data_IF_153404399065
#
_entry.id   IF_153404399065
#
_cell.length_a   1.000
_cell.length_b   1.000
_cell.length_c   1.000
_cell.angle_alpha   90.00
_cell.angle_beta   90.00
_cell.angle_gamma   90.00
#
_symmetry.space_group_name_H-M   'P 1'
#
loop_
_entity.id
_entity.type
_entity.pdbx_description
1 polymer ?
#
# COMPACT_ATOMS: atom_id res chain seq x y z
N UNK A 1 34.58 27.02 15.04
CA UNK A 1 34.51 25.91 14.65
C UNK A 1 33.17 25.52 14.70
N UNK A 2 32.21 26.05 13.87
CA UNK A 2 30.64 26.07 14.56
C UNK A 2 29.95 25.70 13.49
N UNK A 3 30.32 25.57 12.71
CA UNK A 3 29.46 25.37 11.72
C UNK A 3 29.20 23.60 11.63
N UNK A 4 29.96 22.77 12.03
CA UNK A 4 29.86 21.32 12.19
C UNK A 4 29.29 21.12 13.27
N UNK A 5 29.48 21.72 14.16
CA UNK A 5 28.54 21.46 15.34
C UNK A 5 27.16 21.76 15.39
N UNK A 6 27.16 22.82 14.48
CA UNK A 6 25.24 23.51 13.98
C UNK A 6 24.87 22.12 13.33
N UNK A 7 25.29 21.58 12.28
CA UNK A 7 25.22 20.09 11.97
C UNK A 7 24.72 18.86 12.62
N UNK A 8 25.20 18.66 13.90
CA UNK A 8 25.33 18.12 14.96
C UNK A 8 24.12 17.81 15.36
N UNK A 9 23.99 19.17 16.21
CA UNK A 9 23.07 19.93 17.13
C UNK A 9 21.47 20.02 16.27
N UNK A 10 21.31 19.49 14.84
CA UNK A 10 20.07 19.25 14.34
C UNK A 10 19.18 17.88 14.86
N UNK A 11 18.53 17.82 15.91
CA UNK A 11 17.87 17.08 16.37
C UNK A 11 16.64 16.43 15.16
N UNK A 12 16.59 17.61 14.01
CA UNK A 12 15.66 17.59 12.88
C UNK A 12 16.36 15.82 12.43
N UNK A 13 17.27 15.21 12.20
CA UNK A 13 17.45 14.28 12.13
C UNK A 13 17.33 12.40 12.61
N UNK A 14 17.26 12.63 14.22
CA UNK A 14 16.93 12.00 15.03
C UNK A 14 15.53 11.77 15.67
N UNK A 15 14.66 12.67 15.11
CA UNK A 15 13.39 12.80 14.79
C UNK A 15 12.71 12.47 13.82
N UNK A 16 13.70 12.34 12.09
CA UNK A 16 13.13 11.69 11.45
C UNK A 16 13.04 10.58 11.44
N UNK A 17 14.06 9.79 11.76
CA UNK A 17 13.85 8.21 12.31
C UNK A 17 13.17 7.28 12.93
N UNK A 18 12.48 7.86 13.78
CA UNK A 18 11.14 7.94 14.51
C UNK A 18 9.72 7.81 13.81
N UNK A 19 9.93 8.50 13.00
CA UNK A 19 8.76 9.15 12.39
C UNK A 19 8.97 7.97 10.94
N UNK A 20 9.75 8.00 10.56
CA UNK A 20 10.30 6.81 9.25
C UNK A 20 9.79 5.35 10.04
N UNK A 21 9.83 5.02 11.14
CA UNK A 21 9.38 4.01 11.79
C UNK A 21 8.35 3.66 11.73
N UNK A 22 7.87 4.58 12.22
CA UNK A 22 6.14 4.62 12.17
C UNK A 22 5.49 4.46 11.08
N UNK A 23 5.92 4.85 9.68
CA UNK A 23 5.52 5.53 8.70
C UNK A 23 5.82 4.14 7.34
N UNK A 24 6.95 3.33 8.32
CA UNK A 24 7.15 2.00 7.62
C UNK A 24 6.43 1.32 8.40
N UNK A 25 5.80 1.18 9.36
CA UNK A 25 4.73 0.01 9.90
C UNK A 25 3.41 0.44 9.29
N UNK A 26 3.19 2.10 9.03
CA UNK A 26 1.69 2.17 8.48
C UNK A 26 1.94 1.53 6.80
N UNK A 27 2.64 1.44 6.37
CA UNK A 27 3.09 1.50 5.06
C UNK A 27 2.87 -0.27 4.69
N UNK A 28 3.56 -1.03 5.72
CA UNK A 28 3.25 -2.50 5.51
C UNK A 28 1.72 -3.06 5.57
N UNK A 29 0.83 -2.18 6.23
CA UNK A 29 -0.49 -2.09 7.18
C UNK A 29 -1.41 -2.02 5.28
N UNK A 30 -0.91 -1.02 4.47
CA UNK A 30 -1.12 -0.38 3.66
C UNK A 30 -1.49 -1.26 2.93
N UNK A 31 -0.38 -2.02 2.49
CA UNK A 31 0.56 -2.58 1.31
C UNK A 31 -0.59 -3.78 1.61
N UNK A 32 -0.79 -4.43 2.80
CA UNK A 32 -1.62 -5.84 2.97
C UNK A 32 -3.10 -5.15 2.34
N UNK A 33 -3.44 -3.96 2.70
CA UNK A 33 -4.92 -4.20 2.54
C UNK A 33 -5.15 -3.49 1.03
N UNK A 34 -4.26 -2.62 0.27
CA UNK A 34 -4.52 -2.95 -0.88
C UNK A 34 -4.23 -4.11 -1.69
N UNK A 35 -3.50 -4.72 -1.29
CA UNK A 35 -3.38 -6.24 -2.21
C UNK A 35 -4.61 -6.86 -1.90
N UNK A 36 -5.58 -7.10 -0.67
CA UNK A 36 -6.76 -7.65 -0.68
C UNK A 36 -7.51 -7.36 -1.29
N UNK A 37 -7.90 -5.69 -1.42
CA UNK A 37 -8.80 -4.75 -1.89
C UNK A 37 -8.71 -5.34 -3.31
N UNK A 38 -7.50 -4.88 -4.11
CA UNK A 38 -7.03 -5.40 -5.39
C UNK A 38 -7.28 -6.29 -6.21
N UNK A 39 -7.30 -7.55 -4.81
CA UNK A 39 -7.66 -8.57 -5.57
C UNK A 39 -9.42 -8.60 -5.34
N UNK A 40 -10.59 -8.46 -4.53
CA UNK A 40 -11.36 -7.83 -4.72
C UNK A 40 -12.26 -7.29 -5.99
N UNK A 41 -11.15 -6.14 -5.82
CA UNK A 41 -11.36 -5.24 -7.24
C UNK A 41 -11.33 -6.20 -8.62
N UNK A 42 -10.31 -6.90 -8.77
CA UNK A 42 -10.07 -7.60 -9.74
C UNK A 42 -10.83 -8.48 -9.89
N UNK A 43 -11.87 -9.09 -9.10
CA UNK A 43 -12.64 -10.46 -8.68
C UNK A 43 -14.08 -10.08 -9.39
N UNK A 44 -14.39 -8.46 -9.51
CA UNK A 44 -15.50 -7.81 -9.47
C UNK A 44 -15.42 -7.73 -11.04
N UNK A 45 -14.60 -6.68 -11.73
CA UNK A 45 -13.90 -6.77 -12.77
C UNK A 45 -14.16 -7.75 -13.94
N UNK A 46 -13.76 -9.10 -13.32
CA UNK A 46 -13.77 -10.16 -14.13
C UNK A 46 -15.29 -11.02 -14.19
N UNK A 47 -16.04 -10.84 -13.01
CA UNK A 47 -17.55 -10.84 -12.87
C UNK A 47 -18.31 -9.96 -14.18
N UNK A 48 -17.67 -8.76 -14.15
CA UNK A 48 -18.53 -7.88 -15.03
C UNK A 48 -18.73 -8.14 -16.42
N UNK A 49 -17.05 -8.74 -16.51
CA UNK A 49 -16.29 -8.42 -18.08
C UNK A 49 -17.40 -10.31 -18.38
N UNK A 50 -17.53 -11.02 -17.59
CA UNK A 50 -18.50 -12.38 -17.61
C UNK A 50 -19.55 -12.30 -18.18
N UNK A 51 -20.06 -11.26 -17.11
CA UNK A 51 -21.86 -11.18 -17.48
C UNK A 51 -21.90 -10.04 -19.20
N UNK A 52 -21.28 -9.49 -19.34
CA UNK A 52 -21.31 -8.53 -20.65
C UNK A 52 -20.87 -9.46 -21.36
N UNK A 53 -19.86 -10.42 -21.40
CA UNK A 53 -19.84 -11.81 -22.50
C UNK A 53 -20.92 -12.79 -22.39
N UNK A 54 -22.03 -12.70 -22.33
CA UNK A 54 -23.11 -13.25 -21.84
C UNK A 54 -22.72 -14.62 -21.36
N UNK A 55 -21.98 -14.82 -20.46
CA UNK A 55 -21.04 -15.96 -19.42
C UNK A 55 -21.89 -15.81 -17.89
N UNK A 56 -21.50 -17.11 -17.07
CA UNK A 56 -22.10 -17.31 -15.68
C UNK A 56 -20.62 -17.56 -15.38
N UNK A 57 -20.61 -16.45 -14.26
CA UNK A 57 -19.33 -16.62 -13.30
C UNK A 57 -19.66 -17.65 -12.17
N UNK A 58 -18.76 -18.00 -12.02
CA UNK A 58 -18.65 -19.39 -11.06
C UNK A 58 -18.22 -19.32 -9.65
N UNK A 59 -17.27 -18.26 -9.58
CA UNK A 59 -16.34 -18.03 -8.65
C UNK A 59 -15.21 -18.26 -8.60
N UNK A 60 -14.85 -18.68 -9.84
CA UNK A 60 -13.06 -18.81 -10.14
C UNK A 60 -13.36 -18.74 -11.74
N UNK A 61 -13.92 -18.65 -12.40
CA UNK A 61 -13.99 -18.84 -14.12
C UNK A 61 -15.50 -18.49 -14.54
N UNK A 62 -15.16 -17.64 -15.91
CA UNK A 62 -16.47 -17.47 -17.02
C UNK A 62 -16.79 -18.84 -17.49
N UNK A 63 -18.47 -19.11 -17.43
CA UNK A 63 -18.43 -20.08 -18.22
C UNK A 63 -19.72 -20.05 -18.78
#
# INVERSE_FOLDING_TARGET
>A
MDVINKFFKNEDGATAIEYALIAAGISIVIIAAVALVGGNISSTFSEIACAVSGGTWDGNACS
#
